data_IF_432318389464
#
_entry.id   IF_432318389464
#
_cell.length_a   1.000
_cell.length_b   1.000
_cell.length_c   1.000
_cell.angle_alpha   90.00
_cell.angle_beta   90.00
_cell.angle_gamma   90.00
#
_symmetry.space_group_name_H-M   'P 1'
#
loop_
_entity.id
_entity.type
_entity.pdbx_description
1 polymer ?
#
# COMPACT_ATOMS: atom_id res chain seq x y z
N UNK A 1 -18.86 21.26 3.12
CA UNK A 1 -18.04 23.00 2.97
C UNK A 1 -16.70 22.85 2.22
N UNK A 2 -16.74 22.99 1.59
CA UNK A 2 -15.41 22.59 0.52
C UNK A 2 -15.16 24.06 0.01
N UNK A 3 -14.45 25.01 0.56
CA UNK A 3 -14.30 26.28 -0.07
C UNK A 3 -12.59 26.62 -0.66
N UNK A 4 -12.53 25.89 -1.78
CA UNK A 4 -11.67 26.28 -2.21
C UNK A 4 -11.86 26.81 -3.38
N UNK A 5 -11.52 28.11 -3.20
CA UNK A 5 -11.66 29.55 -4.11
C UNK A 5 -10.58 29.27 -5.84
N UNK A 6 -11.67 29.03 -6.83
CA UNK A 6 -11.31 29.47 -8.27
C UNK A 6 -9.55 29.76 -8.14
N UNK A 7 -9.59 29.06 -9.18
CA UNK A 7 -8.17 29.70 -10.91
C UNK A 7 -6.91 29.45 -10.07
N UNK A 8 -6.03 28.28 -10.83
CA UNK A 8 -4.97 28.22 -11.82
C UNK A 8 -5.59 26.98 -12.56
N UNK A 9 -5.38 26.89 -13.59
CA UNK A 9 -4.78 26.04 -15.18
C UNK A 9 -4.36 24.99 -14.46
N UNK A 10 -3.96 24.21 -13.77
CA UNK A 10 -3.21 23.15 -13.02
C UNK A 10 -2.52 22.74 -14.53
N UNK A 11 -1.39 23.13 -15.21
CA UNK A 11 -1.04 22.08 -16.38
C UNK A 11 -1.18 20.74 -16.36
N UNK A 12 -1.50 20.51 -17.78
CA UNK A 12 -1.60 19.11 -18.19
C UNK A 12 -0.39 18.03 -17.22
N UNK A 13 1.18 18.63 -17.24
CA UNK A 13 1.99 17.87 -16.20
C UNK A 13 2.05 17.84 -15.10
N UNK A 14 1.69 19.15 -14.59
CA UNK A 14 1.15 18.94 -12.67
C UNK A 14 -0.11 18.50 -12.69
N UNK A 15 -1.45 17.80 -13.49
CA UNK A 15 -2.33 17.34 -13.20
C UNK A 15 -1.94 16.03 -13.44
N UNK A 16 -0.92 15.59 -14.83
CA UNK A 16 -0.56 14.06 -14.48
C UNK A 16 -0.02 13.89 -13.32
N UNK A 17 1.20 14.80 -12.76
CA UNK A 17 2.05 14.57 -11.71
C UNK A 17 1.16 14.14 -10.68
N UNK A 18 0.09 14.89 -10.20
CA UNK A 18 -0.86 14.74 -9.29
C UNK A 18 -1.55 13.31 -9.32
N UNK A 19 -2.26 12.68 -10.55
CA UNK A 19 -2.59 11.99 -10.96
C UNK A 19 -1.67 10.37 -10.50
N UNK A 20 -0.49 10.26 -10.59
CA UNK A 20 0.82 9.42 -10.78
C UNK A 20 1.20 9.54 -9.54
N UNK A 21 1.15 10.36 -8.35
CA UNK A 21 1.57 10.60 -7.21
C UNK A 21 -0.49 10.36 -6.19
N UNK A 22 -0.63 10.04 -6.91
CA UNK A 22 -2.40 9.72 -5.90
C UNK A 22 -1.97 8.04 -6.20
N UNK A 23 -2.04 7.40 -4.84
CA UNK A 23 -1.52 6.36 -4.57
C UNK A 23 -0.44 5.69 -4.42
N UNK A 24 1.18 6.90 -4.86
CA UNK A 24 2.37 6.25 -4.21
C UNK A 24 2.60 5.30 -3.06
N UNK A 25 2.68 4.29 -2.94
CA UNK A 25 2.89 2.89 -2.52
C UNK A 25 4.91 3.34 -1.96
N UNK A 26 4.23 3.49 -0.36
CA UNK A 26 5.93 3.17 0.39
C UNK A 26 5.05 2.05 1.26
N UNK A 27 6.25 1.54 1.48
CA UNK A 27 7.10 0.89 2.25
C UNK A 27 7.83 0.93 3.79
N UNK A 28 6.76 0.82 4.63
CA UNK A 28 7.00 1.50 5.76
C UNK A 28 8.01 0.02 6.85
N UNK A 29 9.27 0.15 7.05
CA UNK A 29 10.08 -0.97 7.16
C UNK A 29 9.82 -1.40 8.92
N UNK A 30 10.09 -2.89 9.38
CA UNK A 30 9.62 -3.30 10.13
C UNK A 30 9.52 -2.82 11.90
N UNK A 31 10.88 -1.89 11.66
CA UNK A 31 11.66 -0.84 12.79
C UNK A 31 11.76 0.12 12.28
N UNK A 32 10.78 1.56 12.73
CA UNK A 32 10.87 2.90 12.08
C UNK A 32 12.08 3.50 13.28
N UNK A 33 12.92 4.18 12.92
CA UNK A 33 13.93 5.03 13.77
C UNK A 33 13.08 6.32 14.89
N UNK A 34 13.38 5.91 15.82
CA UNK A 34 12.88 6.93 17.25
C UNK A 34 12.85 8.61 16.37
N UNK A 35 13.30 9.07 15.98
CA UNK A 35 13.46 10.16 15.26
C UNK A 35 12.59 10.74 14.21
N UNK A 36 12.19 9.50 13.14
CA UNK A 36 11.59 9.58 12.75
C UNK A 36 9.70 9.19 13.48
N UNK A 37 9.03 10.25 13.55
CA UNK A 37 7.30 9.93 14.08
C UNK A 37 7.59 9.38 15.50
N UNK A 38 8.65 9.19 16.33
CA UNK A 38 8.68 8.55 17.79
C UNK A 38 9.15 7.09 17.11
N UNK A 39 9.30 6.43 16.33
CA UNK A 39 9.65 5.14 16.06
C UNK A 39 8.22 4.35 15.38
N UNK A 40 7.55 5.30 15.65
CA UNK A 40 6.28 4.11 15.11
C UNK A 40 5.07 5.55 14.46
N UNK A 41 4.36 4.47 13.18
CA UNK A 41 3.44 5.41 12.40
C UNK A 41 2.43 5.99 13.29
N UNK A 42 1.85 7.06 13.54
CA UNK A 42 0.63 7.94 14.06
C UNK A 42 -0.46 8.04 13.07
N UNK A 43 -0.32 7.82 12.08
CA UNK A 43 -1.37 8.19 10.81
C UNK A 43 -1.62 6.62 10.35
N UNK A 44 -3.21 6.72 9.79
CA UNK A 44 -3.76 5.32 9.65
C UNK A 44 -3.76 5.66 7.91
N UNK A 45 -4.18 6.34 7.41
CA UNK A 45 -4.45 6.85 6.66
C UNK A 45 -3.81 8.12 5.67
N UNK A 46 -2.82 8.05 4.66
CA UNK A 46 -2.44 9.24 3.93
C UNK A 46 -3.30 9.99 2.52
N UNK A 47 -3.43 10.98 2.50
CA UNK A 47 -3.92 11.54 1.50
C UNK A 47 -3.40 11.20 -0.15
N UNK A 48 -2.19 10.96 -0.10
CA UNK A 48 -1.92 10.51 -0.77
C UNK A 48 -0.79 9.38 -1.34
N UNK A 49 -0.78 8.73 0.12
CA UNK A 49 0.38 7.82 -0.16
C UNK A 49 -0.62 6.42 0.21
N UNK A 50 -0.23 5.24 -0.32
CA UNK A 50 -0.24 3.95 0.06
C UNK A 50 0.56 3.39 1.01
N UNK A 51 0.13 3.18 2.32
CA UNK A 51 1.72 2.67 3.31
C UNK A 51 1.53 1.36 3.28
N UNK A 52 2.47 0.49 3.06
CA UNK A 52 2.84 -1.29 2.95
C UNK A 52 3.34 -1.30 4.24
N UNK A 53 2.86 -1.79 5.55
CA UNK A 53 3.72 -2.13 6.55
C UNK A 53 4.24 -3.52 6.24
N UNK A 54 5.97 -3.85 6.81
CA UNK A 54 6.59 -4.58 6.49
C UNK A 54 6.31 -5.32 8.31
N UNK A 55 5.74 -4.34 9.10
CA UNK A 55 5.50 -5.36 10.42
C UNK A 55 4.54 -5.65 10.74
N UNK A 56 3.40 -6.96 10.82
CA UNK A 56 2.32 -7.02 10.99
C UNK A 56 1.55 -6.17 12.38
N UNK A 57 2.39 -6.36 13.43
CA UNK A 57 2.11 -5.63 14.63
C UNK A 57 1.69 -4.14 14.22
N UNK A 58 2.42 -3.32 13.38
CA UNK A 58 1.63 -2.07 13.53
C UNK A 58 0.14 -1.91 11.82
N UNK A 59 0.08 -3.08 11.63
CA UNK A 59 -0.90 -3.16 10.69
C UNK A 59 -2.52 -3.29 11.45
N UNK A 60 -3.29 -2.97 11.14
CA UNK A 60 -4.29 -2.97 11.68
C UNK A 60 -5.36 -4.89 11.51
N UNK A 61 -5.99 -5.30 12.17
CA UNK A 61 -7.05 -6.32 12.74
C UNK A 61 -7.23 -6.99 11.22
N UNK A 62 -8.09 -5.94 10.72
CA UNK A 62 -8.63 -5.96 9.23
C UNK A 62 -7.44 -6.09 8.30
N UNK A 63 -6.61 -4.82 8.11
CA UNK A 63 -5.57 -5.10 7.18
C UNK A 63 -4.31 -6.22 7.23
N UNK A 64 -4.37 -6.80 8.55
CA UNK A 64 -3.57 -8.35 8.26
C UNK A 64 -4.68 -9.57 7.87
N UNK A 65 -5.90 -9.34 8.51
CA UNK A 65 -6.93 -10.46 7.49
C UNK A 65 -6.50 -10.60 6.31
N UNK A 66 -6.67 -9.30 5.77
CA UNK A 66 -6.67 -9.03 3.79
C UNK A 66 -5.53 -9.43 3.63
N UNK A 67 -4.67 -9.25 3.84
CA UNK A 67 -3.11 -9.77 3.54
C UNK A 67 -2.88 -11.18 3.62
N UNK A 68 -3.63 -11.99 4.51
CA UNK A 68 -3.81 -13.36 5.21
C UNK A 68 -3.96 -13.81 4.21
N UNK A 69 -5.26 -13.31 3.80
CA UNK A 69 -6.27 -13.97 3.09
C UNK A 69 -5.98 -14.22 1.35
N UNK A 70 -5.11 -12.85 1.24
CA UNK A 70 -4.09 -12.55 -0.16
C UNK A 70 -2.91 -13.55 -0.45
N UNK A 71 -2.20 -13.66 0.42
CA UNK A 71 -1.37 -14.85 0.51
C UNK A 71 -1.64 -16.02 0.21
N UNK A 72 -2.82 -16.31 0.86
CA UNK A 72 -3.20 -17.69 0.79
C UNK A 72 -4.11 -17.93 -0.63
N UNK A 73 -4.41 -17.56 -1.06
CA UNK A 73 -4.96 -17.14 -2.36
C UNK A 73 -3.39 -17.30 -3.51
N UNK A 74 -2.28 -16.80 -3.70
CA UNK A 74 -1.28 -16.64 -4.34
C UNK A 74 -0.53 -18.00 -3.88
N UNK A 75 -0.41 -18.28 -2.80
CA UNK A 75 -0.17 -20.15 -2.51
C UNK A 75 -0.84 -20.99 -3.19
N UNK A 76 -2.15 -20.88 -3.01
CA UNK A 76 -3.39 -22.49 -3.68
C UNK A 76 -3.00 -22.06 -5.53
N UNK A 77 -2.43 -20.83 -5.89
CA UNK A 77 -1.99 -20.71 -7.61
C UNK A 77 -0.99 -21.37 -7.46
N UNK A 78 0.32 -20.83 -6.65
CA UNK A 78 1.28 -21.86 -7.03
C UNK A 78 1.26 -22.68 -7.10
N UNK A 79 0.82 -23.59 -5.89
CA UNK A 79 0.58 -24.96 -5.71
C UNK A 79 -0.54 -26.09 -7.24
N UNK A 80 -1.61 -25.37 -7.54
CA UNK A 80 -1.87 -25.42 -8.87
C UNK A 80 -1.06 -25.11 -10.03
N UNK A 81 -0.74 -24.20 -9.87
CA UNK A 81 0.44 -24.23 -11.24
C UNK A 81 2.03 -25.39 -11.05
N UNK A 82 2.49 -25.60 -9.72
CA UNK A 82 3.03 -26.57 -10.21
C UNK A 82 2.56 -28.04 -10.09
N UNK A 83 1.49 -28.24 -9.51
CA UNK A 83 0.67 -29.65 -9.87
C UNK A 83 0.27 -30.01 -11.49
N UNK A 84 0.23 -28.49 -12.18
CA UNK A 84 0.15 -28.66 -13.83
C UNK A 84 1.35 -29.21 -14.70
N UNK A 85 2.43 -28.47 -14.03
CA UNK A 85 3.90 -28.45 -14.57
C UNK A 85 4.14 -30.27 -14.06
N UNK A 86 4.33 -30.38 -12.77
CA UNK A 86 4.80 -31.84 -12.36
C UNK A 86 4.22 -33.21 -13.01
N UNK A 87 2.65 -32.30 -13.21
CA UNK A 87 2.15 -33.55 -13.63
C UNK A 87 1.48 -33.96 -15.49
N UNK A 88 2.90 -32.94 -16.03
CA UNK A 88 3.18 -33.59 -17.46
C UNK A 88 3.72 -34.92 -17.48
N UNK A 89 2.93 -36.02 -18.02
CA UNK A 89 4.66 -37.18 -18.44
C UNK A 89 5.15 -36.94 -19.18
#
# INVERSE_FOLDING_TARGET
YFRYLHTNVISPEEFEFVENFKNFEVTIPSIIPTWLWGGQVSFRKHSCLRLKFLNPEMMTEEEREIKDRKEKLEKEKEDDYQRRKNGKP
#
